data_IF_906037671874
#
_entry.id   IF_906037671874
#
_cell.length_a   1.000
_cell.length_b   1.000
_cell.length_c   1.000
_cell.angle_alpha   90.00
_cell.angle_beta   90.00
_cell.angle_gamma   90.00
#
_symmetry.space_group_name_H-M   'P 1'
#
loop_
_entity.id
_entity.type
_entity.pdbx_description
1 polymer ?
#
# COMPACT_ATOMS: atom_id res chain seq x y z
N UNK A 1 -5.46 -0.69 -4.68
CA UNK A 1 -4.50 -0.26 -3.14
C UNK A 1 -3.53 -1.43 -2.99
N UNK A 2 -3.79 -2.53 -2.61
CA UNK A 2 -3.09 -3.78 -2.17
C UNK A 2 -2.01 -4.37 -3.30
N UNK A 3 -2.66 -4.01 -4.83
CA UNK A 3 -2.22 -4.92 -5.95
C UNK A 3 -1.51 -3.81 -6.66
N UNK A 4 -1.47 -2.68 -6.55
CA UNK A 4 -0.95 -1.05 -6.41
C UNK A 4 0.84 -1.31 -6.07
N UNK A 5 0.44 -2.05 -4.50
CA UNK A 5 1.29 -2.04 -3.19
C UNK A 5 2.13 -3.08 -3.98
N UNK A 6 1.74 -4.22 -4.37
CA UNK A 6 2.64 -5.63 -4.20
C UNK A 6 3.62 -5.19 -5.90
N UNK A 7 2.66 -4.60 -6.72
CA UNK A 7 3.32 -4.09 -8.21
C UNK A 7 4.21 -3.60 -8.18
N UNK A 8 4.52 -2.31 -7.42
CA UNK A 8 5.54 -1.62 -7.00
C UNK A 8 6.69 -2.54 -6.37
N UNK A 9 6.09 -3.17 -5.54
CA UNK A 9 7.57 -3.70 -4.39
C UNK A 9 8.08 -4.69 -6.04
N UNK A 10 7.48 -5.25 -6.82
CA UNK A 10 7.53 -6.64 -7.89
C UNK A 10 8.71 -5.44 -8.51
N UNK A 11 8.40 -4.47 -9.47
CA UNK A 11 8.70 -3.50 -10.12
C UNK A 11 10.23 -2.82 -9.86
N UNK A 12 10.04 -2.75 -8.56
CA UNK A 12 11.77 -2.20 -8.07
C UNK A 12 12.78 -3.23 -7.50
N UNK A 13 12.00 -4.14 -7.79
CA UNK A 13 13.11 -5.77 -8.12
C UNK A 13 13.43 -6.07 -9.35
N UNK A 14 12.33 -6.53 -10.27
CA UNK A 14 12.72 -6.82 -11.13
C UNK A 14 12.14 -5.94 -13.02
N UNK A 15 11.79 -4.78 -12.19
CA UNK A 15 11.95 -4.01 -13.42
C UNK A 15 10.01 -4.64 -14.22
N UNK A 16 10.36 -4.29 -15.73
CA UNK A 16 9.15 -3.64 -16.08
C UNK A 16 8.36 -5.45 -16.15
N UNK A 17 7.11 -5.04 -15.67
CA UNK A 17 5.77 -6.16 -15.58
C UNK A 17 4.71 -5.77 -16.45
N UNK A 18 3.86 -7.04 -16.72
CA UNK A 18 2.65 -7.30 -17.05
C UNK A 18 1.58 -6.44 -16.38
N UNK A 19 1.50 -5.15 -15.97
CA UNK A 19 0.79 -4.47 -14.70
C UNK A 19 -0.56 -4.45 -15.37
N UNK A 20 -0.77 -3.94 -16.07
CA UNK A 20 -1.77 -3.39 -17.16
C UNK A 20 -2.50 -4.53 -17.35
N UNK A 21 -1.63 -5.52 -18.43
CA UNK A 21 -2.49 -7.32 -18.82
C UNK A 21 -2.75 -7.72 -17.74
N UNK A 22 -2.18 -7.93 -16.48
CA UNK A 22 -2.63 -8.96 -15.50
C UNK A 22 -4.07 -7.96 -14.94
N UNK A 23 -4.32 -7.18 -15.03
CA UNK A 23 -5.35 -6.32 -14.72
C UNK A 23 -7.02 -7.00 -15.32
N UNK A 24 -6.55 -7.17 -16.60
CA UNK A 24 -7.74 -7.50 -18.16
C UNK A 24 -7.65 -9.10 -18.41
N UNK A 25 -6.87 -10.09 -16.95
CA UNK A 25 -6.71 -11.40 -17.39
C UNK A 25 -7.56 -11.96 -18.65
N UNK A 26 -6.61 -11.59 -19.37
CA UNK A 26 -6.53 -11.86 -20.67
C UNK A 26 -5.50 -13.04 -21.14
N UNK A 27 -6.02 -14.07 -21.06
CA UNK A 27 -5.68 -15.54 -21.90
C UNK A 27 -5.27 -15.83 -23.64
N UNK A 28 -5.50 -14.42 -24.12
CA UNK A 28 -5.53 -15.26 -25.57
C UNK A 28 -4.18 -14.61 -26.38
N UNK A 29 -3.63 -13.74 -25.20
CA UNK A 29 -2.12 -13.38 -26.26
C UNK A 29 -1.22 -13.32 -25.02
N UNK A 30 0.22 -13.49 -25.47
CA UNK A 30 1.42 -13.08 -23.97
C UNK A 30 1.37 -11.48 -23.71
N UNK A 31 1.49 -11.77 -22.76
CA UNK A 31 1.61 -10.66 -21.64
C UNK A 31 2.40 -9.74 -22.41
N UNK A 32 2.01 -8.36 -22.44
CA UNK A 32 2.50 -7.05 -22.48
C UNK A 32 2.96 -6.47 -21.54
N UNK A 33 4.65 -6.39 -21.00
CA UNK A 33 5.31 -5.69 -20.39
C UNK A 33 4.73 -4.16 -20.14
N UNK A 34 4.44 -3.74 -19.37
CA UNK A 34 4.57 -2.03 -18.86
C UNK A 34 6.18 -1.62 -18.57
N UNK A 35 6.36 -0.76 -19.09
CA UNK A 35 7.69 0.14 -17.92
C UNK A 35 8.07 0.51 -16.55
N UNK A 36 8.40 0.61 -16.11
CA UNK A 36 8.54 0.71 -14.89
C UNK A 36 8.13 2.76 -14.39
N UNK A 37 8.27 3.04 -14.91
CA UNK A 37 7.76 4.82 -15.31
C UNK A 37 6.27 4.13 -15.48
N UNK A 38 5.87 3.80 -16.56
CA UNK A 38 3.94 3.77 -16.41
C UNK A 38 3.83 2.95 -15.43
N UNK A 39 4.19 2.22 -14.49
CA UNK A 39 3.51 1.37 -13.69
C UNK A 39 3.49 2.43 -12.50
N UNK A 40 4.78 3.03 -11.84
CA UNK A 40 4.89 4.70 -10.64
C UNK A 40 3.14 5.86 -11.12
N UNK A 41 3.48 6.11 -12.44
CA UNK A 41 2.44 6.67 -13.08
C UNK A 41 1.34 6.30 -12.60
N UNK A 42 0.96 4.99 -13.16
CA UNK A 42 -0.33 4.00 -13.12
C UNK A 42 -1.04 4.18 -11.63
N UNK A 43 -0.09 3.78 -10.98
CA UNK A 43 0.04 3.57 -9.60
C UNK A 43 -0.77 4.84 -8.46
N UNK A 44 0.44 5.79 -8.92
CA UNK A 44 -0.47 7.37 -8.22
C UNK A 44 -1.37 7.64 -8.93
N UNK A 45 -1.90 7.77 -10.26
CA UNK A 45 -3.71 7.77 -10.61
C UNK A 45 -4.89 7.11 -9.67
N UNK A 46 -4.12 5.33 -9.97
CA UNK A 46 -4.65 4.82 -8.76
C UNK A 46 -5.16 4.78 -7.27
N UNK A 47 -3.90 5.19 -6.71
CA UNK A 47 -3.89 5.78 -5.54
C UNK A 47 -4.98 7.71 -5.05
N UNK A 48 -5.02 8.06 -6.21
CA UNK A 48 -5.66 9.30 -6.19
C UNK A 48 -7.15 8.93 -6.69
N UNK A 49 -7.37 8.05 -7.50
CA UNK A 49 -8.38 7.61 -7.56
C UNK A 49 -9.20 6.84 -5.90
N UNK A 50 -8.62 6.22 -5.69
CA UNK A 50 -8.89 5.35 -4.35
C UNK A 50 -9.62 6.27 -3.18
N UNK A 51 -8.63 6.99 -3.27
CA UNK A 51 -9.12 8.43 -2.16
C UNK A 51 -10.00 8.99 -2.37
N UNK A 52 -9.94 9.37 -3.38
CA UNK A 52 -11.64 10.06 -3.87
C UNK A 52 -13.13 9.48 -3.76
N UNK A 53 -12.76 8.14 -4.04
CA UNK A 53 -13.44 6.75 -3.79
C UNK A 53 -13.70 6.57 -2.11
N UNK A 54 -12.66 6.88 -1.28
CA UNK A 54 -12.55 6.62 0.47
C UNK A 54 -13.59 8.43 0.42
N UNK A 55 -13.39 9.48 0.19
CA UNK A 55 -13.87 10.62 0.56
C UNK A 55 -15.98 10.44 -0.22
N UNK A 56 -15.64 9.74 -1.63
CA UNK A 56 -17.60 10.08 -1.91
C UNK A 56 -18.49 9.12 -0.16
N UNK A 57 -17.32 8.02 -0.36
CA UNK A 57 -17.85 6.68 0.25
C UNK A 57 -18.39 8.10 1.65
N UNK A 58 -17.45 8.46 2.70
CA UNK A 58 -18.12 9.16 3.73
C UNK A 58 -19.20 9.73 3.48
N UNK A 59 -19.14 10.71 1.90
CA UNK A 59 -20.65 11.35 2.36
C UNK A 59 -21.98 10.51 1.69
N UNK A 60 -21.69 9.25 2.21
CA UNK A 60 -23.14 8.52 2.07
C UNK A 60 -23.75 8.47 3.01
N UNK A 61 -25.01 8.53 3.29
CA UNK A 61 -26.33 8.06 4.46
C UNK A 61 -25.56 6.78 4.94
N UNK A 62 -25.76 6.79 6.44
CA UNK A 62 -24.80 6.09 7.78
C UNK A 62 -25.50 4.58 7.66
N UNK A 63 -26.76 4.41 7.00
CA UNK A 63 -27.75 2.68 6.60
C UNK A 63 -26.45 2.23 5.66
N UNK A 64 -26.57 3.06 4.71
CA UNK A 64 -25.30 2.41 3.51
C UNK A 64 -23.81 2.14 3.88
N UNK A 65 -23.37 3.10 4.49
CA UNK A 65 -21.79 3.07 5.28
C UNK A 65 -21.68 1.64 5.76
N UNK A 66 -22.49 1.72 7.07
CA UNK A 66 -22.69 0.62 7.96
C UNK A 66 -22.68 -0.68 7.36
N UNK A 67 -23.26 -1.02 6.32
CA UNK A 67 -23.62 -2.23 5.20
C UNK A 67 -22.20 -2.09 4.42
N UNK A 68 -21.63 -1.81 3.94
CA UNK A 68 -20.43 -1.92 3.19
C UNK A 68 -19.18 -2.13 4.43
N UNK A 69 -19.20 -1.12 5.57
CA UNK A 69 -18.51 -1.12 6.62
C UNK A 69 -18.42 -2.51 7.24
N UNK A 70 -19.33 -3.09 7.51
CA UNK A 70 -19.59 -4.61 7.79
C UNK A 70 -19.13 -5.51 6.42
N UNK A 71 -18.88 -5.18 5.58
CA UNK A 71 -18.04 -6.56 4.54
C UNK A 71 -16.58 -6.22 4.34
N UNK A 72 -16.53 -5.30 4.51
CA UNK A 72 -14.64 -4.61 4.79
C UNK A 72 -14.35 -5.06 6.19
N UNK A 73 -14.96 -4.66 7.09
CA UNK A 73 -13.95 -5.78 8.19
C UNK A 73 -13.86 -6.65 8.46
N UNK A 74 -14.94 -7.93 7.41
CA UNK A 74 -14.88 -8.77 7.29
C UNK A 74 -13.66 -9.17 6.48
N UNK A 75 -13.50 -8.57 5.20
CA UNK A 75 -12.88 -9.06 3.93
C UNK A 75 -11.48 -8.10 3.79
N UNK A 76 -10.94 -7.37 4.36
CA UNK A 76 -10.08 -6.52 4.89
C UNK A 76 -8.98 -6.91 5.43
N UNK A 77 -7.95 -7.93 5.26
CA UNK A 77 -6.73 -8.42 5.55
C UNK A 77 -5.98 -7.36 6.78
N UNK A 78 -6.07 -5.63 6.61
CA UNK A 78 -5.16 -5.09 6.89
C UNK A 78 -6.17 -3.97 7.90
N UNK A 79 -5.22 -3.70 9.02
CA UNK A 79 -5.90 -3.30 10.58
C UNK A 79 -7.19 -4.35 10.98
N UNK A 80 -6.77 -5.59 11.10
CA UNK A 80 -8.12 -6.68 11.37
C UNK A 80 -8.74 -6.34 12.90
N UNK A 81 -8.14 -5.98 13.77
CA UNK A 81 -8.75 -5.69 15.23
C UNK A 81 -8.25 -4.34 15.91
N UNK A 82 -7.50 -3.93 15.60
CA UNK A 82 -7.08 -2.26 16.47
C UNK A 82 -8.02 -1.35 16.56
N UNK A 83 -8.96 -1.45 15.61
CA UNK A 83 -10.30 -0.11 15.55
C UNK A 83 -11.55 -0.83 15.45
N UNK A 84 -11.92 -0.57 17.03
CA UNK A 84 -13.45 -0.30 17.00
C UNK A 84 -14.26 0.34 15.97
N UNK A 85 -14.21 1.31 15.63
CA UNK A 85 -15.02 2.31 15.11
C UNK A 85 -14.32 1.98 13.12
N UNK A 86 -15.54 1.84 12.78
CA UNK A 86 -14.78 1.36 10.78
C UNK A 86 -14.47 2.93 10.32
N UNK A 87 -15.64 3.97 11.09
CA UNK A 87 -14.89 5.80 10.13
C UNK A 87 -13.24 5.47 10.41
N UNK A 88 -12.80 4.99 11.72
CA UNK A 88 -11.32 4.71 11.55
C UNK A 88 -10.65 4.21 10.36
N UNK A 89 -10.68 3.14 10.20
CA UNK A 89 -10.17 2.24 9.11
C UNK A 89 -10.19 2.90 7.75
N UNK A 90 -11.48 3.81 7.30
CA UNK A 90 -11.11 4.65 6.17
C UNK A 90 -10.11 5.42 6.42
N UNK A 91 -10.35 6.50 7.59
CA UNK A 91 -9.02 7.42 7.24
C UNK A 91 -7.48 6.79 7.59
N UNK A 92 -7.23 5.37 8.50
CA UNK A 92 -5.97 5.03 8.48
C UNK A 92 -5.73 4.63 6.72
N UNK A 93 -6.61 3.35 5.70
CA UNK A 93 -6.96 3.12 4.20
C UNK A 93 -6.36 4.54 3.63
N UNK A 94 -6.58 5.56 3.92
CA UNK A 94 -6.40 6.90 3.48
C UNK A 94 -5.19 7.20 3.24
N UNK A 95 -4.41 6.73 4.37
CA UNK A 95 -3.39 7.36 4.98
C UNK A 95 -2.26 6.81 4.71
N UNK A 96 -2.72 5.46 4.72
CA UNK A 96 -1.46 4.31 3.94
C UNK A 96 -1.33 4.57 2.48
N UNK A 97 -2.91 4.61 1.86
CA UNK A 97 -2.57 5.04 0.21
C UNK A 97 -1.84 5.86 0.32
N UNK A 98 -1.71 7.35 0.44
CA UNK A 98 -1.10 8.92 0.63
C UNK A 98 0.24 8.48 0.74
N UNK A 99 0.63 7.57 2.02
CA UNK A 99 2.02 7.00 2.53
C UNK A 99 2.42 6.17 1.44
N UNK A 100 1.82 5.69 0.95
CA UNK A 100 2.38 4.87 -0.51
C UNK A 100 2.89 5.70 -1.60
N UNK A 101 2.33 6.83 -2.04
CA UNK A 101 2.26 7.76 -2.52
C UNK A 101 3.42 8.90 -2.61
N UNK A 102 3.41 8.96 -1.32
CA UNK A 102 4.84 10.20 -0.91
C UNK A 102 6.07 9.27 -0.87
N UNK A 103 5.73 7.48 -0.46
CA UNK A 103 7.07 6.88 -0.71
C UNK A 103 7.23 6.46 -2.13
N UNK A 104 6.50 6.62 -3.13
CA UNK A 104 6.40 6.59 -4.69
C UNK A 104 7.28 7.93 -5.02
N UNK A 105 6.76 9.09 -4.47
CA UNK A 105 7.32 10.35 -4.63
C UNK A 105 9.10 10.29 -4.30
N UNK A 106 9.42 9.71 -3.46
CA UNK A 106 10.80 9.79 -2.55
C UNK A 106 11.78 8.94 -3.56
N UNK A 107 10.93 7.71 -4.29
CA UNK A 107 12.10 6.67 -5.06
C UNK A 107 12.10 7.57 -5.91
N UNK A 108 11.70 9.06 -7.18
CA UNK A 108 11.27 9.11 -8.26
C UNK A 108 12.12 10.85 -7.46
N UNK A 109 13.07 10.95 -6.70
CA UNK A 109 13.53 12.45 -6.57
C UNK A 109 14.82 12.38 -7.62
N UNK A 110 15.42 12.01 -7.85
CA UNK A 110 16.47 11.96 -8.74
C UNK A 110 16.59 12.10 -10.21
N UNK A 111 15.30 11.21 -10.32
CA UNK A 111 15.05 11.16 -11.82
C UNK A 111 14.03 12.26 -11.98
N UNK A 112 13.17 12.50 -11.55
CA UNK A 112 12.12 13.35 -12.21
C UNK A 112 11.52 14.18 -10.18
N UNK A 113 12.55 15.46 -10.36
CA UNK A 113 12.02 15.69 -8.87
C UNK A 113 10.91 16.90 -9.20
N UNK A 114 11.04 17.42 -9.71
CA UNK A 114 9.42 18.45 -10.10
C UNK A 114 8.20 17.77 -9.61
N UNK A 115 8.11 16.57 -10.50
CA UNK A 115 6.60 15.61 -10.02
C UNK A 115 7.08 15.11 -8.85
N UNK A 116 8.25 14.76 -8.33
CA UNK A 116 8.69 13.69 -7.01
C UNK A 116 7.80 15.02 -5.72
N UNK A 117 8.18 16.13 -6.04
CA UNK A 117 7.74 17.27 -5.50
C UNK A 117 6.17 17.19 -4.82
N UNK A 118 5.52 17.67 -6.70
CA UNK A 118 4.31 17.26 -6.55
C UNK A 118 3.22 16.20 -5.77
N UNK A 119 3.94 15.36 -6.08
CA UNK A 119 3.67 14.24 -5.29
C UNK A 119 3.63 14.03 -3.80
N UNK A 120 4.34 14.09 -3.47
CA UNK A 120 5.04 14.82 -2.45
C UNK A 120 3.97 15.67 -1.08
N UNK A 121 3.99 16.65 -2.14
CA UNK A 121 3.36 17.86 -1.05
C UNK A 121 2.24 17.51 -1.46
N UNK A 122 0.99 17.04 -2.47
CA UNK A 122 -0.42 16.39 -2.37
C UNK A 122 -0.59 15.59 -1.58
N UNK A 123 0.58 14.31 -1.48
CA UNK A 123 0.31 12.91 -0.15
C UNK A 123 0.35 13.66 1.31
N UNK A 124 1.26 14.73 1.86
CA UNK A 124 1.06 15.33 2.69
C UNK A 124 0.16 16.23 3.00
N UNK A 125 -0.58 17.08 2.19
CA UNK A 125 -1.26 17.70 1.98
C UNK A 125 -3.07 16.89 2.61
N UNK A 126 -2.96 15.89 1.76
CA UNK A 126 -3.76 14.75 1.88
C UNK A 126 -3.82 13.99 3.06
N UNK A 127 -3.21 13.75 4.18
CA UNK A 127 -2.78 13.11 5.05
C UNK A 127 -2.21 11.25 5.07
N UNK A 128 -0.91 11.95 5.67
CA UNK A 128 -0.25 10.25 5.27
C UNK A 128 0.11 9.73 7.20
N UNK A 129 0.35 8.53 7.17
CA UNK A 129 0.70 7.74 8.36
C UNK A 129 1.83 8.61 8.91
N UNK A 130 0.93 9.18 10.40
CA UNK A 130 2.09 9.95 11.78
C UNK A 130 2.72 9.70 12.73
N UNK A 131 1.92 8.20 13.16
CA UNK A 131 2.02 7.70 14.32
C UNK A 131 1.70 6.22 14.36
N UNK A 132 2.63 5.48 14.99
CA UNK A 132 3.09 3.94 14.97
C UNK A 132 1.74 3.66 15.16
N UNK A 133 0.80 4.20 16.08
CA UNK A 133 -0.62 3.63 16.10
C UNK A 133 -1.61 3.78 14.52
N UNK A 134 -1.11 4.15 13.65
CA UNK A 134 -1.82 4.10 12.23
C UNK A 134 -1.74 3.61 11.69
N UNK A 135 -0.33 2.36 11.65
CA UNK A 135 0.63 1.89 10.91
C UNK A 135 -0.19 0.42 10.18
N UNK A 136 -0.18 0.52 9.17
CA UNK A 136 -1.05 -0.73 8.29
C UNK A 136 0.09 -2.25 8.64
N UNK A 137 -0.56 -3.21 9.59
CA UNK A 137 -0.15 -4.60 9.80
C UNK A 137 -1.21 -5.46 9.37
N UNK A 138 -0.82 -6.67 9.13
CA UNK A 138 -1.60 -7.69 8.92
C UNK A 138 -1.93 -8.47 9.86
N UNK A 139 -2.61 -9.11 10.68
CA UNK A 139 -2.78 -10.28 11.86
C UNK A 139 -2.51 -11.23 11.10
N UNK A 140 -1.02 -12.17 11.42
CA UNK A 140 -0.87 -13.35 11.46
C UNK A 140 -2.19 -14.12 11.52
N UNK A 141 -2.62 -14.40 12.74
CA UNK A 141 -3.41 -15.09 13.14
C UNK A 141 -4.92 -15.31 11.94
N UNK A 142 -5.32 -14.52 11.32
CA UNK A 142 -6.88 -14.09 10.73
C UNK A 142 -6.55 -14.49 9.15
N UNK A 143 -5.11 -14.46 8.62
CA UNK A 143 -5.35 -14.70 7.51
C UNK A 143 -4.19 -15.87 6.94
N UNK A 144 -3.87 -16.68 8.27
CA UNK A 144 -3.54 -17.43 7.89
C UNK A 144 -1.41 -17.57 7.56
N UNK A 145 -0.90 -16.42 7.23
CA UNK A 145 0.46 -15.90 7.21
C UNK A 145 1.23 -15.80 8.20
N UNK A 146 2.37 -16.88 8.09
CA UNK A 146 3.48 -16.31 9.03
C UNK A 146 4.47 -15.10 8.61
N UNK A 147 5.19 -14.20 8.91
CA UNK A 147 6.33 -13.55 8.52
C UNK A 147 7.01 -14.65 8.01
N UNK A 148 7.13 -14.56 6.88
CA UNK A 148 8.81 -15.45 6.46
C UNK A 148 9.83 -15.02 6.89
N UNK A 149 10.24 -13.85 7.65
CA UNK A 149 11.82 -13.62 7.82
C UNK A 149 11.51 -13.98 9.89
N UNK A 150 10.47 -13.92 10.39
CA UNK A 150 10.56 -14.64 11.82
C UNK A 150 10.71 -16.27 11.70
N UNK A 151 10.22 -16.92 10.41
CA UNK A 151 10.79 -18.45 10.25
C UNK A 151 12.26 -18.06 9.83
N UNK A 152 12.87 -17.51 9.12
CA UNK A 152 14.21 -17.16 8.83
C UNK A 152 15.11 -17.43 10.30
N UNK A 153 14.60 -16.00 11.11
CA UNK A 153 15.49 -16.18 12.15
C UNK A 153 14.98 -16.94 13.20
N UNK A 154 14.35 -17.36 13.15
CA UNK A 154 13.79 -18.40 14.47
C UNK A 154 13.91 -19.85 14.50
N UNK A 155 13.57 -20.38 13.15
CA UNK A 155 13.95 -21.58 12.65
C UNK A 155 15.46 -22.26 12.30
N UNK A 156 15.52 -20.92 11.05
CA UNK A 156 17.02 -21.38 10.61
C UNK A 156 17.90 -20.41 10.53
N UNK A 157 17.57 -19.56 11.39
CA UNK A 157 19.19 -18.98 12.07
C UNK A 157 20.19 -18.17 11.29
N UNK A 158 19.77 -17.67 9.81
CA UNK A 158 20.24 -17.39 8.42
C UNK A 158 20.25 -15.99 9.22
N UNK A 159 19.16 -15.33 9.55
CA UNK A 159 19.09 -13.97 9.51
C UNK A 159 19.83 -13.12 10.98
N UNK A 160 20.97 -12.01 10.87
CA UNK A 160 21.06 -11.36 12.25
C UNK A 160 20.78 -9.87 11.65
N UNK A 161 20.21 -8.92 12.56
CA UNK A 161 20.72 -7.53 12.11
C UNK A 161 22.17 -7.22 11.93
N UNK A 162 22.20 -6.38 10.84
CA UNK A 162 23.41 -5.69 10.50
C UNK A 162 23.89 -4.71 11.48
N UNK A 163 25.20 -4.79 11.84
CA UNK A 163 25.82 -3.79 12.57
C UNK A 163 25.78 -2.32 12.46
N UNK A 164 25.87 -2.05 11.30
CA UNK A 164 25.53 -0.88 11.25
C UNK A 164 24.48 -0.04 10.99
N UNK A 165 22.90 -1.17 10.83
CA UNK A 165 21.49 -0.72 11.22
C UNK A 165 21.11 -0.62 11.93
N UNK A 166 22.09 -1.57 12.96
CA UNK A 166 21.61 -1.19 14.36
C UNK A 166 22.29 0.19 15.26
N UNK A 167 23.52 0.19 14.44
CA UNK A 167 24.26 1.78 14.91
C UNK A 167 23.08 2.97 14.73
N UNK A 168 22.25 2.37 13.68
CA UNK A 168 21.22 3.73 13.53
C UNK A 168 20.18 3.95 14.24
N UNK A 169 19.64 2.93 14.25
CA UNK A 169 18.48 2.38 15.75
C UNK A 169 18.67 2.85 16.86
N UNK A 170 19.96 3.24 16.99
CA UNK A 170 20.11 3.86 18.94
C UNK A 170 20.79 5.18 18.80
#
# INVERSE_FOLDING_TARGET
LMYDYAAIEAADIYGPLPYNDLKTNKQDHPYKYDPVDSIYYATVNNIDTIVACFQHFESKPDWYKEKILKLLDRNAPIFPDRLEKVDKKLQYLTRFANSLKLRLAMHIVKVEGAVAQKWAEEAVASGVIEDVAQEASIAPRRAGFTNPLAELWNSWGDMRLGAGFEAVLK
#
